data_IF_799838356021
#
_entry.id   IF_799838356021
#
_cell.length_a   1.000
_cell.length_b   1.000
_cell.length_c   1.000
_cell.angle_alpha   90.00
_cell.angle_beta   90.00
_cell.angle_gamma   90.00
#
_symmetry.space_group_name_H-M   'P 1'
#
loop_
_entity.id
_entity.type
_entity.pdbx_description
1 polymer ?
#
# COMPACT_ATOMS: atom_id res chain seq x y z
N UNK A 1 -37.01 -41.13 18.62
CA UNK A 1 -36.37 -42.77 18.67
C UNK A 1 -34.94 -42.46 19.40
N UNK A 2 -34.51 -42.89 20.17
CA UNK A 2 -32.96 -42.60 20.68
C UNK A 2 -32.21 -44.15 19.95
N UNK A 3 -30.93 -44.48 20.22
CA UNK A 3 -29.98 -44.60 21.54
C UNK A 3 -28.90 -43.48 21.54
N UNK A 4 -28.52 -43.31 22.75
CA UNK A 4 -27.52 -44.11 23.89
C UNK A 4 -26.82 -44.76 23.21
N UNK A 5 -25.50 -44.52 24.04
CA UNK A 5 -24.97 -43.80 25.11
C UNK A 5 -23.35 -44.41 25.25
N UNK A 6 -22.19 -43.96 25.46
CA UNK A 6 -22.31 -43.84 27.39
C UNK A 6 -21.25 -42.81 27.45
N UNK A 7 -21.02 -42.28 28.61
CA UNK A 7 -20.13 -42.67 29.77
C UNK A 7 -18.86 -41.81 30.33
N UNK A 8 -18.56 -41.06 30.66
CA UNK A 8 -17.52 -40.34 31.30
C UNK A 8 -18.12 -41.69 33.32
N UNK A 9 -17.17 -41.95 33.47
CA UNK A 9 -16.59 -40.90 34.66
C UNK A 9 -15.11 -40.79 35.63
N UNK A 10 -14.84 -40.35 36.17
CA UNK A 10 -14.09 -40.34 37.35
C UNK A 10 -12.80 -40.30 37.24
N UNK A 11 -11.77 -39.72 38.37
CA UNK A 11 -11.73 -39.00 39.70
C UNK A 11 -10.18 -39.11 40.39
N UNK A 12 -9.93 -38.33 40.91
CA UNK A 12 -8.58 -38.53 41.94
C UNK A 12 -7.42 -38.04 41.62
N UNK A 13 -6.31 -37.24 42.37
CA UNK A 13 -7.06 -36.64 43.96
C UNK A 13 -5.85 -35.97 44.64
N UNK A 14 -5.76 -34.90 44.96
CA UNK A 14 -4.74 -34.50 46.45
C UNK A 14 -2.95 -34.60 46.12
N UNK A 15 -2.68 -33.30 46.83
CA UNK A 15 -1.95 -32.71 47.70
C UNK A 15 -0.41 -32.31 47.00
N UNK A 16 0.32 -30.98 47.06
CA UNK A 16 0.69 -30.49 47.96
C UNK A 16 1.87 -30.95 48.61
N UNK A 17 3.22 -29.98 48.32
CA UNK A 17 4.69 -29.86 49.07
C UNK A 17 5.09 -29.07 48.66
N UNK A 18 5.55 -27.77 48.74
CA UNK A 18 6.22 -26.86 49.91
C UNK A 18 7.98 -27.20 49.78
N UNK A 19 8.20 -25.91 50.08
CA UNK A 19 9.87 -25.76 50.65
C UNK A 19 10.95 -25.99 49.62
N UNK A 20 12.21 -25.50 49.44
CA UNK A 20 12.75 -24.18 49.87
C UNK A 20 14.38 -23.76 48.88
N UNK A 21 14.74 -22.42 48.95
CA UNK A 21 15.85 -22.23 49.43
C UNK A 21 16.03 -20.86 48.74
N UNK A 22 16.65 -20.20 50.16
CA UNK A 22 17.24 -18.79 49.57
C UNK A 22 18.67 -18.79 49.20
N UNK A 23 18.92 -17.97 48.81
CA UNK A 23 20.24 -17.25 48.81
C UNK A 23 20.40 -16.19 47.63
N UNK A 24 20.93 -14.76 48.25
CA UNK A 24 21.98 -13.81 49.12
C UNK A 24 22.84 -13.81 48.42
N UNK A 25 23.16 -12.85 47.95
CA UNK A 25 24.77 -12.07 48.12
C UNK A 25 24.96 -10.92 46.46
N UNK A 26 25.13 -9.67 46.89
CA UNK A 26 25.68 -8.57 47.55
C UNK A 26 27.22 -8.83 46.79
N UNK A 27 27.82 -7.99 46.61
CA UNK A 27 27.67 -6.02 46.72
C UNK A 27 28.76 -5.58 45.25
N UNK A 28 28.17 -3.83 45.45
CA UNK A 28 29.25 -3.02 45.65
C UNK A 28 30.49 -2.80 44.43
N UNK A 29 30.53 -1.93 43.45
CA UNK A 29 31.07 0.14 43.41
C UNK A 29 32.73 -0.39 43.70
N UNK A 30 33.16 0.79 42.94
CA UNK A 30 34.24 1.65 42.56
C UNK A 30 33.96 2.56 41.57
N UNK A 31 33.64 3.42 41.12
CA UNK A 31 34.28 4.74 40.92
C UNK A 31 35.40 5.33 39.87
N UNK A 32 34.48 6.58 39.11
CA UNK A 32 35.20 7.66 39.41
C UNK A 32 36.11 8.04 39.20
N UNK A 33 36.38 8.98 37.49
CA UNK A 33 37.03 10.17 37.41
C UNK A 33 35.98 11.07 36.46
N UNK A 34 36.28 12.41 36.65
CA UNK A 34 35.51 13.22 35.94
C UNK A 34 36.58 14.55 35.02
N UNK A 35 35.74 15.51 34.31
CA UNK A 35 35.96 16.62 33.69
C UNK A 35 36.43 16.60 32.55
N UNK A 36 36.20 17.27 31.67
CA UNK A 36 35.61 19.03 31.72
C UNK A 36 34.34 19.40 30.67
N UNK A 37 33.95 20.48 31.07
CA UNK A 37 33.31 21.49 29.83
C UNK A 37 33.07 21.63 29.02
N UNK A 38 32.88 22.17 27.91
CA UNK A 38 32.24 22.78 26.94
C UNK A 38 30.41 22.92 26.33
N UNK A 39 30.11 24.26 26.90
CA UNK A 39 28.63 24.40 26.37
C UNK A 39 28.62 24.98 25.11
N UNK A 40 26.99 24.24 24.78
CA UNK A 40 26.56 25.31 23.49
C UNK A 40 25.50 25.53 23.79
N UNK A 41 24.87 26.46 23.65
CA UNK A 41 23.24 25.95 24.05
C UNK A 41 22.26 26.69 22.64
N UNK A 42 21.35 26.08 22.77
CA UNK A 42 20.42 26.19 21.93
C UNK A 42 19.99 26.36 20.44
N UNK A 43 18.55 25.97 19.84
CA UNK A 43 17.64 25.67 20.33
C UNK A 43 16.72 24.42 19.76
N UNK A 44 16.61 23.76 21.08
CA UNK A 44 15.50 22.18 20.49
C UNK A 44 14.20 22.99 20.36
N UNK A 45 13.97 22.83 18.76
CA UNK A 45 12.52 23.39 18.48
C UNK A 45 11.32 21.95 19.16
N UNK A 46 10.73 23.06 20.04
CA UNK A 46 9.60 22.01 20.71
C UNK A 46 8.95 21.78 19.80
N UNK A 47 8.26 21.15 18.91
CA UNK A 47 7.51 20.48 17.98
C UNK A 47 6.37 20.15 19.27
N UNK A 48 5.58 21.62 19.63
CA UNK A 48 4.38 20.98 20.30
C UNK A 48 3.26 20.38 19.15
N UNK A 49 2.67 19.19 19.93
CA UNK A 49 2.08 18.57 19.23
C UNK A 49 0.75 19.51 19.07
N UNK A 50 0.20 19.84 17.82
CA UNK A 50 -1.29 20.64 17.99
C UNK A 50 -2.32 19.55 18.54
N UNK A 51 -2.55 19.67 19.56
CA UNK A 51 -3.74 18.51 20.22
C UNK A 51 -4.78 19.84 19.93
N UNK A 52 -5.80 19.41 19.35
CA UNK A 52 -6.85 20.56 19.54
C UNK A 52 -8.21 20.33 20.64
N UNK A 53 -8.23 21.49 21.06
CA UNK A 53 -8.79 21.16 22.86
C UNK A 53 -10.38 20.53 22.31
N UNK A 54 -10.05 18.74 22.87
CA UNK A 54 -11.09 18.05 22.89
C UNK A 54 -12.02 18.34 24.07
N UNK A 55 -12.78 19.37 22.91
CA UNK A 55 -14.38 19.77 23.25
C UNK A 55 -15.25 18.12 23.69
N UNK A 56 -15.39 17.47 24.48
CA UNK A 56 -16.06 15.97 24.86
C UNK A 56 -17.60 16.51 23.46
N UNK A 57 -17.59 16.36 22.62
CA UNK A 57 -18.56 16.11 21.52
C UNK A 57 -18.91 14.52 22.29
N UNK A 58 -20.20 13.91 22.26
CA UNK A 58 -20.92 12.99 21.65
C UNK A 58 -20.56 12.41 20.41
N UNK A 59 -19.86 11.70 19.93
CA UNK A 59 -19.92 11.00 18.41
C UNK A 59 -20.87 9.65 18.96
N UNK A 60 -21.08 9.45 17.89
CA UNK A 60 -21.92 7.68 17.62
C UNK A 60 -20.92 6.79 17.66
N UNK A 61 -19.42 6.93 17.31
CA UNK A 61 -18.74 6.21 17.52
C UNK A 61 -17.35 6.56 17.77
N UNK A 62 -16.03 6.60 19.11
CA UNK A 62 -15.15 6.88 19.28
C UNK A 62 -14.31 7.21 18.64
N UNK A 63 -13.87 8.94 18.36
CA UNK A 63 -12.50 9.29 17.53
C UNK A 63 -11.72 8.20 18.07
N UNK A 64 -11.04 7.61 16.97
CA UNK A 64 -9.24 6.98 17.38
C UNK A 64 -9.13 7.66 15.88
N UNK A 65 -7.76 8.09 16.71
CA UNK A 65 -6.56 8.88 15.50
C UNK A 65 -5.99 8.06 14.52
N UNK A 66 -6.10 8.45 13.06
CA UNK A 66 -5.37 7.55 11.74
C UNK A 66 -3.71 7.67 12.30
N UNK A 67 -3.21 6.68 12.42
CA UNK A 67 -1.90 6.40 12.40
C UNK A 67 -1.75 7.03 10.84
N UNK A 68 0.17 7.60 11.33
CA UNK A 68 1.05 7.32 10.35
C UNK A 68 0.69 8.66 9.48
N UNK A 69 -0.10 9.64 9.88
CA UNK A 69 -0.53 10.94 9.13
C UNK A 69 1.32 11.43 8.75
N UNK A 70 0.88 12.09 7.37
CA UNK A 70 2.12 12.72 6.60
C UNK A 70 2.80 11.66 6.36
N UNK A 71 3.11 10.59 6.16
CA UNK A 71 3.53 9.22 6.12
C UNK A 71 3.58 8.48 5.15
N UNK A 72 4.21 7.97 3.74
CA UNK A 72 3.92 6.96 2.97
C UNK A 72 3.39 5.29 4.06
N UNK A 73 4.00 5.74 5.42
CA UNK A 73 3.36 4.60 6.29
C UNK A 73 1.50 5.04 6.67
N UNK A 74 1.07 5.66 6.49
CA UNK A 74 -0.25 6.36 6.89
C UNK A 74 -1.29 4.64 7.05
N UNK A 75 -1.53 4.86 8.38
CA UNK A 75 -2.83 3.73 8.02
C UNK A 75 -3.90 3.45 7.16
N UNK A 76 -4.40 2.36 6.54
CA UNK A 76 -5.43 2.83 5.13
C UNK A 76 -6.62 2.68 6.04
N UNK A 77 -7.57 3.46 5.57
CA UNK A 77 -9.34 3.38 6.27
C UNK A 77 -9.74 2.10 6.42
N UNK A 78 -9.50 1.44 5.81
CA UNK A 78 -10.07 -0.21 5.97
C UNK A 78 -9.54 -0.99 7.27
N UNK A 79 -8.25 -0.57 7.53
CA UNK A 79 -7.25 -1.34 8.86
C UNK A 79 -7.80 -0.17 9.98
N UNK A 80 -8.53 0.79 9.78
CA UNK A 80 -8.90 2.16 10.60
C UNK A 80 -10.25 1.66 11.02
N UNK A 81 -11.13 0.82 10.27
CA UNK A 81 -12.29 0.80 10.51
C UNK A 81 -12.57 -0.72 11.19
N UNK A 82 -11.55 -1.37 11.01
CA UNK A 82 -11.43 -2.81 11.66
C UNK A 82 -10.87 -2.58 13.08
N UNK A 83 -9.82 -1.62 13.77
CA UNK A 83 -9.52 -1.26 14.94
C UNK A 83 -10.90 -0.66 15.52
N UNK A 84 -11.36 0.36 14.74
CA UNK A 84 -13.11 0.78 15.46
C UNK A 84 -13.83 0.22 15.47
N UNK A 85 -14.26 -1.15 14.92
CA UNK A 85 -15.26 -2.23 15.11
C UNK A 85 -14.30 -3.07 16.77
N UNK A 86 -13.35 -3.65 16.51
CA UNK A 86 -12.53 -4.35 17.93
C UNK A 86 -13.60 -3.28 18.76
N UNK A 87 -12.91 -2.36 18.84
CA UNK A 87 -12.99 -1.03 20.12
C UNK A 87 -14.21 -1.24 20.61
N UNK A 88 -14.98 -1.41 19.36
CA UNK A 88 -16.68 -1.14 19.85
C UNK A 88 -17.35 -2.66 20.12
N UNK A 89 -16.55 -3.86 19.73
CA UNK A 89 -16.80 -5.07 20.23
C UNK A 89 -18.06 -5.59 19.06
N UNK A 90 -17.57 -5.07 17.70
CA UNK A 90 -18.80 -5.60 16.72
C UNK A 90 -17.89 -6.04 15.38
N UNK A 91 -18.73 -6.68 14.57
CA UNK A 91 -17.92 -7.18 13.49
C UNK A 91 -17.69 -5.95 12.78
N UNK A 92 -17.05 -6.11 11.79
CA UNK A 92 -16.41 -5.26 10.33
C UNK A 92 -17.86 -4.86 8.91
N UNK A 93 -18.38 -6.08 9.22
CA UNK A 93 -19.86 -6.28 8.71
C UNK A 93 -21.09 -5.13 9.16
N UNK A 94 -20.83 -5.24 10.74
CA UNK A 94 -21.66 -4.91 10.90
C UNK A 94 -21.39 -3.45 11.35
N UNK A 95 -19.98 -3.25 11.48
CA UNK A 95 -19.74 -1.30 11.10
C UNK A 95 -20.20 -1.05 10.00
N UNK A 96 -19.86 -1.95 8.50
CA UNK A 96 -20.36 -1.63 7.70
C UNK A 96 -21.99 -1.24 6.62
N UNK A 97 -22.17 -1.80 8.05
CA UNK A 97 -24.13 -1.63 8.22
C UNK A 97 -24.36 -0.52 8.69
N UNK A 98 -23.80 -0.31 9.81
CA UNK A 98 -23.75 1.12 10.47
C UNK A 98 -23.76 2.26 10.27
N UNK A 99 -22.33 1.90 8.93
CA UNK A 99 -22.11 3.48 8.09
C UNK A 99 -23.04 3.35 6.99
N UNK A 100 -24.23 2.52 6.38
CA UNK A 100 -24.49 2.33 5.47
C UNK A 100 -26.50 2.86 6.20
N UNK A 101 -26.53 2.75 7.21
CA UNK A 101 -27.87 3.39 7.63
C UNK A 101 -27.24 5.20 8.10
N UNK A 102 -26.66 5.22 8.46
CA UNK A 102 -26.05 6.88 8.57
C UNK A 102 -25.61 7.31 7.25
N UNK A 103 -25.40 6.86 6.28
CA UNK A 103 -25.63 7.50 5.01
C UNK A 103 -27.01 7.92 4.17
N UNK A 104 -27.91 6.41 4.74
CA UNK A 104 -29.12 6.73 4.09
C UNK A 104 -29.17 6.09 2.59
N UNK A 105 -28.45 5.14 2.90
CA UNK A 105 -27.77 4.28 1.21
C UNK A 105 -26.85 3.63 1.46
N UNK A 106 -26.99 2.62 0.63
CA UNK A 106 -26.21 1.49 0.58
C UNK A 106 -24.90 1.78 -0.09
N UNK A 107 -24.00 2.00 0.60
CA UNK A 107 -22.55 2.61 0.14
C UNK A 107 -21.02 1.29 0.25
N UNK A 108 -21.60 0.05 1.25
CA UNK A 108 -21.19 -0.91 1.30
C UNK A 108 -21.76 -1.95 1.43
N UNK A 109 -21.74 -2.89 0.03
CA UNK A 109 -22.47 -3.36 0.07
C UNK A 109 -21.88 -4.88 0.74
N UNK A 110 -23.19 -5.81 1.39
CA UNK A 110 -22.75 -7.35 2.17
C UNK A 110 -21.98 -8.24 1.27
N UNK A 111 -21.03 -8.26 1.44
CA UNK A 111 -19.96 -9.69 0.97
C UNK A 111 -19.44 -9.03 0.01
N UNK A 112 -18.85 -7.58 0.36
CA UNK A 112 -17.95 -7.18 -0.90
C UNK A 112 -16.43 -7.57 -0.80
N UNK A 113 -15.54 -8.30 -1.53
CA UNK A 113 -14.47 -9.09 -1.61
C UNK A 113 -13.18 -7.84 -1.62
N UNK A 114 -13.33 -6.77 -2.09
CA UNK A 114 -12.41 -5.80 -1.74
C UNK A 114 -12.60 -4.48 -1.32
N UNK A 115 -11.46 -4.27 -0.86
CA UNK A 115 -11.44 -3.04 0.08
C UNK A 115 -12.07 -1.78 -0.53
N UNK A 116 -13.54 -1.12 -0.16
CA UNK A 116 -13.92 0.14 -0.45
C UNK A 116 -13.66 1.56 -1.21
N UNK A 117 -12.19 1.39 -0.25
CA UNK A 117 -11.79 2.89 0.00
C UNK A 117 -10.47 2.90 -0.99
N UNK A 118 -10.06 1.79 -1.87
CA UNK A 118 -9.20 2.32 -2.86
C UNK A 118 -9.28 2.46 -4.46
N UNK A 119 -11.05 2.11 -4.36
CA UNK A 119 -11.49 2.37 -5.65
C UNK A 119 -12.29 3.84 -5.41
N UNK A 120 -11.94 4.30 -6.76
CA UNK A 120 -12.60 6.04 -6.99
C UNK A 120 -14.18 5.65 -7.74
N UNK A 121 -15.00 4.66 -7.01
CA UNK A 121 -16.30 4.89 -7.41
C UNK A 121 -16.61 6.42 -7.19
N UNK A 122 -18.23 6.81 -7.61
CA UNK A 122 -18.68 7.81 -7.37
C UNK A 122 -19.30 7.74 -5.96
N UNK A 123 -19.60 6.82 -5.25
CA UNK A 123 -19.29 6.75 -3.48
C UNK A 123 -18.22 6.91 -2.31
N UNK A 124 -16.93 7.16 -3.18
CA UNK A 124 -15.54 6.95 -1.92
C UNK A 124 -15.68 8.30 -1.12
N UNK A 125 -16.29 9.05 -1.42
CA UNK A 125 -16.47 10.53 -0.42
C UNK A 125 -17.45 10.46 0.35
N UNK A 126 -18.77 9.43 -0.06
CA UNK A 126 -19.72 9.47 0.69
C UNK A 126 -19.75 8.28 2.09
N UNK A 127 -18.84 7.43 1.72
CA UNK A 127 -17.97 6.51 2.32
C UNK A 127 -17.62 7.26 3.33
N UNK A 128 -16.01 7.93 3.20
CA UNK A 128 -15.28 8.59 4.11
C UNK A 128 -16.40 9.57 4.92
N UNK A 129 -17.25 10.43 4.15
CA UNK A 129 -17.77 11.21 4.94
C UNK A 129 -19.20 10.36 5.92
N UNK A 130 -19.72 9.04 5.94
CA UNK A 130 -20.68 8.67 6.38
C UNK A 130 -19.48 8.01 7.90
N UNK A 131 -17.99 7.57 7.83
CA UNK A 131 -17.37 7.62 9.12
C UNK A 131 -17.22 8.52 9.77
N UNK A 132 -16.57 9.89 9.27
CA UNK A 132 -16.59 10.88 9.76
C UNK A 132 -17.57 11.70 10.54
N UNK A 133 -18.70 11.73 10.11
CA UNK A 133 -19.96 12.20 10.88
C UNK A 133 -19.90 11.30 12.06
N UNK A 134 -19.75 9.81 12.15
CA UNK A 134 -20.46 8.71 13.30
C UNK A 134 -19.03 9.34 13.94
N UNK A 135 -17.86 9.54 13.35
CA UNK A 135 -16.66 9.63 14.40
C UNK A 135 -16.82 10.95 15.13
N UNK A 136 -17.07 12.04 14.57
CA UNK A 136 -16.79 13.50 14.35
C UNK A 136 -15.35 13.64 13.86
N UNK A 137 -14.75 12.98 13.17
CA UNK A 137 -13.98 13.48 12.54
C UNK A 137 -13.60 14.28 11.21
N UNK A 138 -14.51 15.44 10.72
CA UNK A 138 -14.44 15.69 10.31
C UNK A 138 -13.03 15.58 9.46
N UNK A 139 -13.04 15.85 8.04
CA UNK A 139 -11.98 16.37 7.15
C UNK A 139 -10.77 15.33 7.45
N UNK A 140 -10.30 14.20 8.37
CA UNK A 140 -9.40 13.56 9.08
C UNK A 140 -9.22 12.27 8.53
N UNK A 141 -10.27 11.53 7.97
CA UNK A 141 -10.16 10.45 7.89
C UNK A 141 -9.73 9.76 5.91
N UNK A 142 -10.07 10.50 5.58
CA UNK A 142 -9.63 10.74 4.10
C UNK A 142 -8.29 10.91 3.77
N UNK A 143 -7.42 10.85 4.64
CA UNK A 143 -6.03 10.83 4.44
C UNK A 143 -5.39 9.15 4.57
N UNK A 144 -6.26 8.14 5.26
CA UNK A 144 -5.92 7.24 5.12
C UNK A 144 -6.81 6.37 3.73
N UNK A 145 -6.79 6.95 2.97
CA UNK A 145 -7.32 6.81 1.62
C UNK A 145 -6.48 7.53 0.40
N UNK A 146 -5.90 6.82 -1.04
CA UNK A 146 -6.14 8.11 -1.83
C UNK A 146 -7.05 9.52 -2.62
N UNK A 147 -7.72 9.96 -1.40
CA UNK A 147 -8.68 10.96 -2.07
C UNK A 147 -8.01 12.14 -2.81
N UNK A 148 -7.20 12.00 -2.04
CA UNK A 148 -6.25 13.62 -2.99
C UNK A 148 -6.19 13.23 -4.27
N UNK A 149 -5.84 12.56 -4.73
CA UNK A 149 -5.41 11.95 -6.43
C UNK A 149 -6.53 11.23 -6.74
N UNK A 150 -8.08 11.03 -6.08
CA UNK A 150 -9.25 10.56 -6.70
C UNK A 150 -10.00 11.64 -8.00
N UNK A 151 -9.31 12.79 -8.28
CA UNK A 151 -10.55 13.54 -9.20
C UNK A 151 -9.60 13.04 -10.74
N UNK A 152 -8.34 12.73 -10.31
CA UNK A 152 -7.18 12.19 -11.23
C UNK A 152 -7.33 11.08 -11.99
N UNK A 153 -7.04 10.10 -11.11
CA UNK A 153 -7.26 8.33 -11.01
C UNK A 153 -8.08 8.04 -10.99
N UNK A 154 -8.30 6.61 -12.04
CA UNK A 154 -9.31 5.98 -12.23
C UNK A 154 -9.86 4.64 -11.06
N UNK A 155 -10.87 4.19 -11.15
CA UNK A 155 -11.85 3.34 -10.46
C UNK A 155 -10.80 2.42 -9.73
N UNK A 156 -9.79 1.74 -11.16
CA UNK A 156 -8.93 0.83 -10.59
C UNK A 156 -7.46 1.09 -10.34
N UNK A 157 -7.13 2.68 -10.13
CA UNK A 157 -5.70 3.14 -10.10
C UNK A 157 -4.77 2.65 -9.42
N UNK A 158 -5.39 1.97 -8.20
CA UNK A 158 -4.39 1.83 -7.29
C UNK A 158 -4.54 0.03 -7.09
N UNK A 159 -5.65 -0.76 -8.05
CA UNK A 159 -5.74 -2.07 -7.25
C UNK A 159 -6.33 -2.48 -8.59
N UNK A 160 -6.29 -3.50 -9.16
CA UNK A 160 -7.25 -4.51 -9.62
C UNK A 160 -8.26 -5.06 -8.69
N UNK A 161 -9.39 -5.18 -9.33
CA UNK A 161 -10.25 -5.63 -8.31
C UNK A 161 -9.90 -7.50 -7.67
N UNK A 162 -10.26 -7.44 -6.55
CA UNK A 162 -10.42 -9.06 -5.88
C UNK A 162 -8.93 -9.19 -5.77
N UNK A 163 -7.81 -8.22 -5.09
CA UNK A 163 -6.80 -9.14 -4.35
C UNK A 163 -6.77 -9.80 -3.01
N UNK A 164 -6.20 -10.73 -2.26
CA UNK A 164 -5.58 -11.19 -1.43
C UNK A 164 -5.23 -10.51 -0.33
N UNK A 165 -5.28 -10.21 0.70
CA UNK A 165 -5.04 -9.22 1.95
C UNK A 165 -3.54 -9.28 1.91
N UNK A 166 -2.60 -8.41 1.30
CA UNK A 166 -0.65 -8.78 1.40
C UNK A 166 -0.53 -7.81 2.98
N UNK A 167 0.55 -8.59 3.35
CA UNK A 167 1.28 -7.72 4.52
C UNK A 167 2.90 -7.77 4.47
N UNK A 168 3.15 -7.22 5.33
CA UNK A 168 5.01 -7.59 5.75
C UNK A 168 4.92 -8.42 6.89
N UNK A 169 5.29 -9.69 7.05
CA UNK A 169 5.70 -10.79 8.30
C UNK A 169 6.54 -9.81 9.13
N UNK A 170 7.35 -9.04 9.07
CA UNK A 170 7.88 -8.68 9.82
C UNK A 170 7.09 -7.43 11.06
N UNK A 171 6.64 -6.84 10.05
CA UNK A 171 5.50 -6.12 11.10
C UNK A 171 4.50 -6.33 11.57
N UNK A 172 4.25 -7.70 10.96
CA UNK A 172 3.03 -8.55 11.94
C UNK A 172 4.07 -9.08 13.04
N UNK A 173 5.16 -9.92 12.90
CA UNK A 173 5.87 -10.01 14.47
C UNK A 173 6.39 -8.79 15.52
N UNK A 174 6.50 -7.72 14.79
CA UNK A 174 6.38 -6.47 15.60
C UNK A 174 5.50 -5.93 16.42
N UNK A 175 4.13 -6.89 16.01
CA UNK A 175 3.10 -5.56 15.72
C UNK A 175 2.70 -5.04 17.61
N UNK A 176 2.96 -4.52 17.50
CA UNK A 176 1.93 -3.42 18.70
C UNK A 176 0.81 -2.97 18.66
N UNK A 177 -0.06 -2.89 19.34
CA UNK A 177 -1.71 -2.51 19.19
C UNK A 177 -2.10 -1.33 19.05
N UNK A 178 -1.15 -0.52 20.23
CA UNK A 178 -1.44 0.69 20.34
C UNK A 178 -0.76 1.84 18.79
N UNK A 179 0.46 1.32 18.47
CA UNK A 179 0.86 1.94 17.33
C UNK A 179 1.22 1.73 16.06
N UNK A 180 1.01 0.09 15.61
CA UNK A 180 0.85 -0.43 14.55
C UNK A 180 -0.47 -0.04 13.74
N UNK A 181 -0.03 -0.23 12.39
CA UNK A 181 -1.64 -0.30 11.85
C UNK A 181 -1.14 -1.02 10.63
N UNK A 182 -2.01 -1.39 9.37
CA UNK A 182 -1.75 -1.87 8.36
C UNK A 182 -1.95 -0.46 7.47
N UNK A 183 -0.56 -0.24 6.71
CA UNK A 183 -0.51 0.79 5.78
C UNK A 183 -1.52 0.78 4.43
N UNK A 184 -1.91 1.92 4.16
CA UNK A 184 -2.56 2.35 3.27
C UNK A 184 -1.44 1.61 1.29
N UNK A 185 0.16 1.66 1.97
CA UNK A 185 0.86 1.09 0.49
C UNK A 185 0.93 0.08 0.60
N UNK A 186 0.19 -0.91 1.35
CA UNK A 186 0.06 -2.37 1.17
C UNK A 186 -0.86 -3.12 0.08
N UNK A 187 -2.01 -2.20 -0.07
CA UNK A 187 -3.21 -2.00 -0.98
C UNK A 187 -3.09 -1.93 -1.95
N UNK A 188 -1.38 -1.20 -2.40
CA UNK A 188 -1.18 -1.08 -4.01
C UNK A 188 -0.50 -1.75 -4.77
N UNK A 189 -1.08 -2.14 -6.15
CA UNK A 189 -0.91 -3.40 -6.75
C UNK A 189 0.97 -3.21 -7.18
N UNK A 190 1.17 -1.79 -7.50
CA UNK A 190 2.57 -2.29 -7.65
C UNK A 190 3.96 -1.99 -6.30
N UNK A 191 3.13 -1.85 -5.27
CA UNK A 191 4.04 -1.77 -4.32
C UNK A 191 4.36 -3.62 -4.09
N UNK A 192 5.73 -3.66 -3.78
CA UNK A 192 5.76 -5.05 -3.74
C UNK A 192 6.58 -5.06 -2.16
N UNK A 193 7.64 -4.34 -1.69
CA UNK A 193 8.34 -4.35 -0.52
C UNK A 193 7.40 -3.37 0.76
N UNK A 194 7.68 -3.53 1.85
CA UNK A 194 7.57 -2.75 3.08
C UNK A 194 8.42 -1.87 3.17
N UNK A 195 7.98 -0.98 3.14
CA UNK A 195 9.20 0.24 3.49
C UNK A 195 9.51 0.70 4.70
N UNK A 196 9.47 0.06 5.68
CA UNK A 196 10.14 0.12 7.08
C UNK A 196 11.25 -1.46 7.22
N UNK A 197 10.64 -2.51 6.46
CA UNK A 197 11.48 -3.40 6.49
C UNK A 197 12.25 -4.42 5.58
N UNK A 198 12.17 -3.26 4.61
CA UNK A 198 12.37 -4.08 2.74
C UNK A 198 12.16 -5.30 2.34
N UNK A 199 11.33 -5.98 2.98
CA UNK A 199 10.89 -7.62 2.75
C UNK A 199 9.51 -7.72 1.96
N UNK A 200 9.57 -8.66 1.52
CA UNK A 200 8.46 -8.45 0.23
C UNK A 200 7.27 -8.76 1.41
N UNK A 201 6.21 -7.85 0.47
CA UNK A 201 4.67 -8.24 1.20
C UNK A 201 4.06 -9.28 0.48
N UNK A 202 3.87 -9.99 1.34
CA UNK A 202 2.74 -11.85 0.95
C UNK A 202 1.76 -11.90 1.31
N UNK A 203 0.77 -12.68 0.47
CA UNK A 203 -0.58 -12.55 0.50
C UNK A 203 -0.85 -14.08 1.38
N UNK A 204 0.13 -14.90 1.60
CA UNK A 204 -0.49 -16.08 1.46
C UNK A 204 0.47 -16.84 3.11
N UNK A 205 -0.07 -17.44 3.83
CA UNK A 205 0.43 -18.54 4.57
C UNK A 205 1.50 -19.16 4.36
N UNK A 206 3.12 -18.79 4.91
CA UNK A 206 4.11 -19.73 5.01
C UNK A 206 3.96 -21.22 5.29
N UNK A 207 3.26 -21.38 6.20
CA UNK A 207 2.89 -22.94 6.42
C UNK A 207 1.86 -23.83 5.65
N UNK A 208 0.97 -23.06 5.71
CA UNK A 208 -0.18 -23.73 4.66
C UNK A 208 -0.98 -23.16 3.05
N UNK A 209 0.25 -21.92 2.54
CA UNK A 209 0.36 -21.59 1.21
C UNK A 209 -1.10 -20.86 0.99
N UNK A 210 -2.38 -20.86 1.97
CA UNK A 210 -3.30 -20.51 1.84
C UNK A 210 -3.58 -18.67 1.56
N UNK A 211 -4.22 -18.14 1.08
CA UNK A 211 -4.18 -16.62 0.85
C UNK A 211 -5.33 -15.95 1.59
N UNK A 212 -4.69 -14.81 2.71
CA UNK A 212 -5.28 -14.37 3.48
C UNK A 212 -6.61 -13.52 3.54
N UNK A 213 -7.68 -13.49 3.58
CA UNK A 213 -8.89 -12.64 3.35
C UNK A 213 -8.80 -11.26 3.95
N UNK A 214 -9.33 -10.40 2.99
CA UNK A 214 -9.58 -8.73 3.68
C UNK A 214 -10.17 -8.80 4.60
N UNK A 215 -11.69 -9.07 4.93
CA UNK A 215 -12.52 -9.36 5.72
C UNK A 215 -11.76 -10.08 6.74
N UNK A 216 -11.33 -9.84 7.97
CA UNK A 216 -10.52 -10.81 9.34
C UNK A 216 -10.48 -9.79 10.97
N UNK A 217 -11.15 -10.13 11.51
CA UNK A 217 -11.21 -9.14 12.93
C UNK A 217 -9.81 -9.04 13.24
N UNK A 218 -9.81 -7.98 13.93
CA UNK A 218 -8.60 -7.46 14.28
C UNK A 218 -7.57 -8.04 15.10
N UNK A 219 -8.24 -8.84 15.99
CA UNK A 219 -7.16 -9.72 16.62
C UNK A 219 -6.73 -10.72 16.27
N UNK A 220 -8.03 -11.25 15.02
CA UNK A 220 -7.66 -12.84 14.59
C UNK A 220 -6.44 -12.31 13.04
N UNK A 221 -6.62 -11.30 12.48
CA UNK A 221 -5.66 -10.42 11.21
C UNK A 221 -4.32 -11.37 11.41
N UNK A 222 -3.62 -11.24 12.69
CA UNK A 222 -2.09 -11.92 12.58
C UNK A 222 -1.90 -13.39 12.94
N UNK A 223 -3.05 -14.03 12.93
CA UNK A 223 -2.90 -16.04 12.83
C UNK A 223 -3.60 -15.94 11.50
N UNK A 224 -3.10 -17.27 11.06
CA UNK A 224 -4.01 -17.77 9.89
C UNK A 224 -5.21 -17.81 9.72
N UNK A 225 -6.43 -17.34 8.93
CA UNK A 225 -7.28 -18.51 9.26
C UNK A 225 -7.44 -19.67 9.18
N UNK A 226 -6.95 -20.21 8.55
CA UNK A 226 -7.08 -21.77 8.52
C UNK A 226 -6.10 -22.74 9.10
N UNK A 227 -5.34 -22.36 8.74
CA UNK A 227 -3.82 -23.21 10.01
C UNK A 227 -3.59 -22.64 11.79
N UNK A 228 -4.04 -21.49 11.49
CA UNK A 228 -3.82 -20.66 12.89
C UNK A 228 -2.39 -20.76 13.15
N UNK A 229 -1.61 -20.81 12.59
CA UNK A 229 -0.07 -20.50 12.71
C UNK A 229 -0.05 -19.09 12.68
N UNK A 230 0.99 -18.16 12.93
CA UNK A 230 1.17 -16.88 13.23
C UNK A 230 1.65 -16.23 12.19
N UNK A 231 0.62 -15.66 11.25
CA UNK A 231 1.34 -14.73 10.14
C UNK A 231 2.55 -13.42 10.33
N UNK A 232 3.12 -13.75 11.32
CA UNK A 232 4.57 -12.70 11.46
C UNK A 232 5.85 -13.75 11.69
N UNK A 233 6.64 -14.02 10.87
CA UNK A 233 8.30 -14.18 11.08
C UNK A 233 8.63 -13.18 10.31
N UNK A 234 10.28 -13.80 10.91
CA UNK A 234 11.57 -12.95 10.14
C UNK A 234 11.77 -13.41 9.17
N UNK A 235 12.13 -12.08 8.42
CA UNK A 235 12.12 -12.31 6.61
C UNK A 235 13.26 -11.92 6.41
N UNK A 236 13.69 -11.94 5.28
CA UNK A 236 15.25 -11.27 5.38
C UNK A 236 14.79 -10.06 4.23
N UNK A 237 15.20 -9.01 4.10
CA UNK A 237 15.26 -8.05 3.22
C UNK A 237 15.78 -8.41 1.67
N UNK A 238 14.57 -8.08 1.13
CA UNK A 238 14.80 -8.47 -0.10
C UNK A 238 15.63 -6.90 -1.08
N UNK A 239 15.55 -5.56 -0.35
CA UNK A 239 15.60 -4.42 -0.44
C UNK A 239 17.05 -4.64 -1.24
N UNK A 240 18.33 -4.82 -0.33
CA UNK A 240 19.68 -5.26 -1.11
C UNK A 240 19.87 -6.01 -2.41
N UNK A 241 18.68 -6.83 -3.13
CA UNK A 241 19.06 -7.50 -4.45
C UNK A 241 17.78 -6.63 -5.07
N UNK A 242 17.52 -5.87 -4.87
CA UNK A 242 16.35 -5.49 -6.44
C UNK A 242 17.41 -4.24 -6.82
N UNK A 243 16.83 -4.13 -8.43
CA UNK A 243 17.02 -3.39 -9.19
C UNK A 243 17.34 -1.61 -9.03
N UNK A 244 17.95 -0.90 -9.43
CA UNK A 244 17.58 0.50 -8.99
C UNK A 244 16.10 1.13 -9.75
N UNK A 245 15.67 0.36 -10.94
CA UNK A 245 14.34 0.44 -11.39
C UNK A 245 12.96 -0.13 -10.13
N UNK A 246 13.44 -1.36 -9.59
CA UNK A 246 12.39 -1.54 -8.63
C UNK A 246 12.45 -0.64 -7.30
N UNK A 247 13.81 0.06 -6.98
CA UNK A 247 13.81 0.78 -5.81
C UNK A 247 12.84 2.24 -6.34
N UNK A 248 13.12 2.96 -7.51
CA UNK A 248 12.52 3.83 -7.93
C UNK A 248 11.11 3.91 -7.73
N UNK A 249 10.35 2.47 -8.52
CA UNK A 249 9.36 1.78 -8.39
C UNK A 249 8.65 2.44 -7.07
N UNK A 250 9.16 1.47 -6.01
CA UNK A 250 8.27 2.11 -4.60
C UNK A 250 8.19 3.07 -4.52
N UNK A 251 9.68 4.04 -4.03
CA UNK A 251 9.66 5.47 -4.06
C UNK A 251 8.41 6.48 -4.77
N UNK A 252 8.11 5.64 -5.92
CA UNK A 252 7.31 6.43 -6.76
C UNK A 252 6.03 6.43 -6.20
N UNK A 253 5.30 5.02 -5.36
CA UNK A 253 3.98 4.63 -4.81
C UNK A 253 4.33 5.54 -3.21
N UNK A 254 5.07 5.42 -2.42
CA UNK A 254 5.43 6.14 -1.07
C UNK A 254 5.16 7.82 -1.17
N UNK A 255 5.75 7.67 -2.36
CA UNK A 255 5.60 10.00 -2.29
C UNK A 255 4.30 10.15 -2.45
N UNK A 256 3.55 9.40 -3.60
CA UNK A 256 1.98 9.29 -3.76
C UNK A 256 1.00 9.55 -2.44
N UNK A 257 1.17 8.11 -1.78
CA UNK A 257 0.64 8.10 -0.62
C UNK A 257 1.16 9.16 0.42
N UNK A 258 2.51 9.50 0.81
CA UNK A 258 2.56 10.69 1.80
C UNK A 258 1.75 12.20 1.06
N UNK A 259 1.58 12.31 0.12
CA UNK A 259 0.71 13.38 -0.39
C UNK A 259 -0.55 13.38 -0.28
N UNK A 260 -1.10 12.02 -0.21
CA UNK A 260 -2.48 11.57 0.48
C UNK A 260 -2.84 11.70 1.67
N UNK A 261 -1.69 11.48 2.26
CA UNK A 261 -1.55 11.30 3.78
C UNK A 261 -1.29 12.57 4.31
N UNK A 262 -1.11 14.19 3.68
CA UNK A 262 -1.22 15.37 4.17
C UNK A 262 -2.17 15.84 4.63
N UNK A 263 -2.76 16.46 5.77
CA UNK A 263 -3.84 17.22 6.19
C UNK A 263 -3.76 18.45 5.22
N UNK A 264 -2.55 19.06 4.71
CA UNK A 264 -2.39 20.48 4.28
C UNK A 264 -2.44 20.17 2.53
N UNK A 265 -3.10 19.13 1.87
CA UNK A 265 -3.26 18.31 0.96
C UNK A 265 -4.49 18.52 0.60
N UNK A 266 -5.20 19.33 -0.68
CA UNK A 266 -6.08 19.76 -0.92
C UNK A 266 -6.36 18.49 -2.22
N UNK A 267 -7.90 18.39 -2.70
CA UNK A 267 -7.82 17.39 -3.68
C UNK A 267 -6.92 18.34 -4.82
N UNK A 268 -6.44 16.83 -6.27
CA UNK A 268 -5.85 17.35 -7.02
C UNK A 268 -6.54 17.50 -7.86
N UNK A 269 -6.54 18.79 -8.70
CA UNK A 269 -7.68 19.02 -9.89
C UNK A 269 -7.68 17.84 -10.87
N UNK A 270 -9.32 17.81 -11.62
CA UNK A 270 -9.54 16.17 -13.04
C UNK A 270 -8.64 16.71 -13.75
N UNK A 271 -8.20 17.92 -13.60
CA UNK A 271 -7.50 18.14 -15.23
C UNK A 271 -5.91 18.00 -15.47
N UNK A 272 -5.72 17.73 -14.14
CA UNK A 272 -4.45 17.51 -14.46
C UNK A 272 -3.56 16.88 -15.25
N UNK A 273 -3.41 15.63 -15.24
CA UNK A 273 -3.22 14.66 -16.27
C UNK A 273 -3.52 15.31 -17.82
N UNK A 274 -4.50 15.73 -18.00
CA UNK A 274 -5.09 16.23 -18.97
C UNK A 274 -3.82 17.42 -19.52
N UNK A 275 -4.15 18.46 -18.88
CA UNK A 275 -2.71 19.32 -18.92
C UNK A 275 -1.33 18.95 -19.43
N UNK A 276 -1.07 17.84 -19.21
CA UNK A 276 0.44 17.04 -19.12
C UNK A 276 -0.13 16.91 -20.31
N UNK A 277 -0.39 15.85 -20.69
CA UNK A 277 -1.10 15.22 -22.67
C UNK A 277 -0.88 16.14 -23.51
N UNK A 278 -1.70 17.28 -23.16
CA UNK A 278 -1.87 18.59 -24.21
C UNK A 278 -0.43 19.28 -24.21
N UNK A 279 0.06 19.60 -23.34
CA UNK A 279 0.96 20.57 -23.22
C UNK A 279 2.65 19.11 -24.08
N UNK A 280 2.40 18.41 -23.64
CA UNK A 280 3.27 17.18 -24.50
C UNK A 280 3.37 17.04 -25.73
N UNK A 281 1.61 16.89 -26.50
CA UNK A 281 1.26 16.83 -27.50
C UNK A 281 2.06 18.16 -28.41
N UNK A 282 1.68 19.41 -28.12
CA UNK A 282 1.86 20.57 -28.66
C UNK A 282 3.75 20.52 -28.58
N UNK A 283 4.74 20.48 -27.70
CA UNK A 283 6.06 20.01 -27.46
C UNK A 283 6.43 18.86 -28.61
N UNK A 284 5.75 17.45 -28.70
CA UNK A 284 6.44 16.77 -29.32
C UNK A 284 5.88 15.91 -30.72
N UNK A 285 5.02 16.94 -30.88
CA UNK A 285 4.54 17.02 -32.40
C UNK A 285 3.81 15.56 -32.94
N UNK A 286 3.43 15.22 -34.32
CA UNK A 286 2.44 14.32 -34.43
C UNK A 286 2.56 12.61 -33.64
N UNK A 287 1.40 12.10 -33.56
CA UNK A 287 0.98 11.17 -32.70
C UNK A 287 2.33 10.02 -33.12
N UNK A 288 2.37 9.83 -34.50
CA UNK A 288 3.29 8.78 -35.29
C UNK A 288 4.66 8.76 -34.53
N UNK A 289 5.13 9.78 -34.31
CA UNK A 289 6.69 9.60 -33.32
C UNK A 289 6.81 9.22 -32.42
N UNK A 290 5.72 9.22 -31.63
CA UNK A 290 5.52 8.87 -30.16
C UNK A 290 6.00 7.17 -29.72
N UNK A 291 6.67 6.52 -28.85
CA UNK A 291 6.68 5.27 -28.63
C UNK A 291 4.81 4.33 -28.67
N UNK A 292 4.99 3.07 -29.11
CA UNK A 292 3.62 2.78 -28.86
C UNK A 292 2.71 2.91 -27.93
N UNK A 293 3.74 2.66 -26.64
CA UNK A 293 2.94 3.07 -25.05
C UNK A 293 2.44 4.18 -24.87
N UNK A 294 3.01 5.58 -25.39
CA UNK A 294 2.61 6.34 -25.30
C UNK A 294 1.35 7.16 -26.42
N UNK A 295 1.27 6.14 -27.60
CA UNK A 295 0.23 6.27 -28.73
C UNK A 295 -0.91 5.89 -28.39
N UNK A 296 -0.71 4.58 -27.54
CA UNK A 296 -2.15 3.76 -27.25
C UNK A 296 -2.60 4.51 -26.18
N UNK A 297 -2.14 5.52 -25.14
CA UNK A 297 -2.48 6.08 -23.72
C UNK A 297 -3.14 7.72 -25.03
N UNK A 298 -1.99 8.25 -25.49
CA UNK A 298 -2.58 9.78 -25.80
C UNK A 298 -3.98 9.39 -27.06
N UNK A 299 -4.01 8.58 -27.70
CA UNK A 299 -5.15 8.02 -28.45
C UNK A 299 -6.10 7.82 -28.12
N UNK A 300 -6.47 7.18 -26.85
CA UNK A 300 -7.38 6.46 -25.78
C UNK A 300 -7.88 7.87 -25.34
N UNK A 301 -6.90 8.81 -24.81
CA UNK A 301 -7.64 10.14 -24.37
C UNK A 301 -8.03 11.57 -25.22
N UNK A 302 -8.08 11.08 -26.58
CA UNK A 302 -8.37 12.14 -28.00
C UNK A 302 -9.43 11.37 -28.27
N UNK A 303 -9.96 10.41 -28.41
CA UNK A 303 -12.08 10.17 -28.23
C UNK A 303 -12.16 9.70 -27.03
N UNK A 304 -11.63 10.28 -25.56
CA UNK A 304 -12.32 10.01 -24.44
C UNK A 304 -11.22 10.90 -23.32
N UNK A 305 -11.90 12.40 -23.10
CA UNK A 305 -11.27 13.31 -22.23
C UNK A 305 -11.70 12.81 -20.64
N UNK A 306 -12.82 11.98 -20.78
CA UNK A 306 -13.21 11.61 -19.11
C UNK A 306 -12.27 10.03 -18.82
N UNK A 307 -11.31 9.70 -19.28
CA UNK A 307 -10.50 8.57 -19.23
C UNK A 307 -9.73 9.12 -18.13
N UNK A 308 -9.77 8.00 -17.32
CA UNK A 308 -8.93 8.25 -15.59
C UNK A 308 -7.51 7.32 -16.27
N UNK A 309 -6.47 7.23 -15.16
CA UNK A 309 -5.61 7.18 -15.67
C UNK A 309 -4.83 6.16 -14.06
N UNK A 310 -4.12 4.80 -14.49
CA UNK A 310 -3.69 4.07 -13.26
C UNK A 310 -2.37 4.36 -13.03
N UNK A 311 -2.34 3.84 -11.34
CA UNK A 311 -0.94 4.90 -10.94
C UNK A 311 0.20 3.52 -11.40
N UNK A 312 0.02 3.07 -12.40
CA UNK A 312 1.19 2.07 -13.19
C UNK A 312 1.87 2.58 -14.05
N UNK A 313 0.28 2.97 -14.80
CA UNK A 313 0.30 3.68 -15.87
C UNK A 313 1.17 5.31 -15.65
N UNK A 314 0.78 6.10 -14.78
CA UNK A 314 1.83 6.99 -14.66
C UNK A 314 3.26 6.73 -13.79
N UNK A 315 3.27 5.72 -13.26
CA UNK A 315 4.80 5.62 -13.11
C UNK A 315 5.62 4.91 -14.39
N UNK A 316 5.24 4.61 -15.39
CA UNK A 316 5.75 4.11 -16.86
C UNK A 316 5.87 5.11 -16.92
N UNK A 317 5.09 6.44 -17.48
CA UNK A 317 5.07 7.41 -17.82
C UNK A 317 6.10 8.62 -17.51
N UNK A 318 6.01 8.70 -16.16
CA UNK A 318 7.33 9.12 -15.28
C UNK A 318 8.34 8.58 -15.57
N UNK A 319 8.46 7.38 -15.54
CA UNK A 319 10.39 6.83 -15.78
C UNK A 319 10.51 7.24 -16.97
N UNK A 320 9.54 6.56 -18.07
CA UNK A 320 9.58 7.18 -19.28
C UNK A 320 10.22 8.93 -19.70
N UNK A 321 9.93 9.58 -18.82
CA UNK A 321 9.92 11.05 -18.86
C UNK A 321 11.28 11.58 -18.09
N UNK A 322 11.80 10.39 -17.28
CA UNK A 322 12.59 11.11 -16.19
C UNK A 322 12.11 11.63 -15.36
N UNK A 323 10.81 11.68 -15.01
CA UNK A 323 10.80 12.46 -13.84
C UNK A 323 9.57 11.88 -12.63
N UNK A 324 9.19 12.52 -11.55
CA UNK A 324 8.26 11.60 -10.56
C UNK A 324 6.85 11.51 -11.14
N UNK A 325 6.51 10.78 -10.39
CA UNK A 325 4.90 10.89 -10.64
C UNK A 325 4.21 12.16 -9.64
N UNK A 326 5.11 12.71 -8.77
CA UNK A 326 4.31 14.04 -8.10
C UNK A 326 4.70 15.11 -9.31
N UNK A 327 5.83 14.89 -10.56
CA UNK A 327 6.21 16.11 -11.36
C UNK A 327 4.96 15.86 -12.01
N UNK A 328 4.47 15.14 -12.74
CA UNK A 328 3.16 14.89 -13.67
C UNK A 328 1.81 15.28 -12.65
N UNK A 329 2.04 15.34 -11.64
CA UNK A 329 0.59 15.51 -10.94
C UNK A 329 0.16 17.17 -10.60
N UNK A 330 1.89 17.54 -9.82
CA UNK A 330 1.65 18.89 -9.50
C UNK A 330 2.28 20.35 -10.02
N UNK A 331 2.75 19.82 -11.56
CA UNK A 331 3.31 20.64 -12.34
C UNK A 331 3.22 20.27 -13.60
N UNK A 332 1.65 19.70 -14.25
CA UNK A 332 1.58 18.74 -15.48
C UNK A 332 2.47 19.70 -16.84
N UNK A 333 2.88 20.89 -16.84
CA UNK A 333 2.90 21.41 -17.92
C UNK A 333 3.98 22.04 -18.10
N UNK A 334 4.81 22.16 -17.55
CA UNK A 334 6.25 22.36 -16.91
C UNK A 334 7.23 20.66 -16.81
N UNK A 335 5.99 19.98 -16.41
CA UNK A 335 7.21 18.32 -16.57
C UNK A 335 6.95 18.15 -18.37
N UNK A 336 5.77 18.21 -18.79
CA UNK A 336 5.93 17.71 -20.19
C UNK A 336 6.41 18.46 -21.31
N UNK A 337 7.04 19.84 -20.74
CA UNK A 337 7.78 20.76 -21.51
C UNK A 337 9.62 20.30 -21.19
N UNK A 338 9.62 19.54 -20.70
CA UNK A 338 10.95 18.92 -20.44
C UNK A 338 11.09 17.95 -21.66
N UNK A 339 12.84 17.74 -21.93
CA UNK A 339 12.93 16.76 -23.45
C UNK A 339 13.23 15.03 -22.42
N UNK A 340 11.86 14.72 -23.13
CA UNK A 340 11.87 12.78 -22.85
C UNK A 340 12.90 12.34 -23.02
N UNK A 341 13.14 11.28 -22.76
CA UNK A 341 14.31 9.86 -22.95
C UNK A 341 13.81 9.63 -24.54
N UNK A 342 13.43 10.16 -25.29
CA UNK A 342 13.16 9.70 -26.69
C UNK A 342 14.08 8.89 -26.97
N UNK A 343 15.66 9.51 -27.28
CA UNK A 343 16.40 8.59 -28.15
C UNK A 343 16.63 7.13 -27.50
N UNK A 344 16.48 6.75 -25.98
CA UNK A 344 16.42 5.33 -25.33
C UNK A 344 15.21 4.70 -25.67
N UNK A 345 14.19 4.68 -26.80
CA UNK A 345 12.88 4.39 -26.27
C UNK A 345 12.73 3.49 -27.78
N UNK A 346 13.83 3.00 -28.69
CA UNK A 346 13.16 2.31 -29.51
C UNK A 346 13.83 0.92 -29.03
N UNK A 347 12.37 0.37 -28.57
CA UNK A 347 12.11 -1.29 -28.07
C UNK A 347 11.73 -1.02 -26.94
N UNK A 348 11.42 -0.16 -25.93
CA UNK A 348 11.09 0.01 -24.90
C UNK A 348 9.41 0.43 -24.92
N UNK A 349 8.64 -1.13 -24.38
CA UNK A 349 6.94 -1.13 -24.93
C UNK A 349 6.29 -0.75 -23.04
N UNK A 350 7.14 -1.04 -22.10
CA UNK A 350 6.76 -0.85 -20.70
C UNK A 350 7.74 -1.25 -19.73
N UNK A 351 7.70 -0.85 -18.48
CA UNK A 351 8.24 -1.25 -17.44
C UNK A 351 7.53 -2.24 -16.56
N UNK A 352 7.77 -3.52 -16.54
CA UNK A 352 7.29 -4.59 -15.82
C UNK A 352 6.90 -4.46 -14.75
N UNK A 353 5.91 -3.84 -14.54
CA UNK A 353 5.59 -3.10 -12.70
C UNK A 353 4.39 -4.50 -11.99
N UNK A 354 4.04 -5.22 -12.89
CA UNK A 354 3.32 -6.37 -12.22
C UNK A 354 4.29 -7.42 -11.30
N UNK A 355 3.59 -7.86 -10.59
CA UNK A 355 4.07 -8.94 -9.95
C UNK A 355 4.86 -9.86 -11.21
N UNK A 356 6.40 -10.07 -11.43
CA UNK A 356 6.68 -11.13 -12.75
C UNK A 356 5.60 -12.54 -12.04
N UNK A 357 4.67 -12.74 -12.56
CA UNK A 357 4.33 -13.68 -13.05
C UNK A 357 5.39 -14.66 -13.46
N UNK A 358 5.52 -15.92 -13.10
CA UNK A 358 6.96 -16.81 -13.61
C UNK A 358 6.24 -16.98 -15.07
N UNK A 359 6.55 -16.18 -16.09
CA UNK A 359 5.74 -16.05 -17.38
C UNK A 359 7.49 -17.14 -17.58
N UNK A 360 7.48 -18.12 -17.98
CA UNK A 360 7.92 -18.95 -18.29
C UNK A 360 9.40 -18.30 -19.25
N UNK A 361 11.17 -18.29 -19.14
CA UNK A 361 11.49 -17.87 -20.01
C UNK A 361 10.79 -18.13 -21.64
N UNK A 362 10.42 -18.67 -21.98
CA UNK A 362 10.10 -19.18 -23.58
C UNK A 362 9.35 -18.29 -23.95
N UNK A 363 8.35 -17.36 -22.65
CA UNK A 363 7.13 -16.35 -23.51
C UNK A 363 8.32 -14.88 -23.52
N UNK A 364 9.25 -14.82 -23.04
CA UNK A 364 10.18 -13.77 -23.22
C UNK A 364 10.92 -14.02 -24.45
N UNK A 365 11.69 -14.99 -24.13
CA UNK A 365 12.50 -15.54 -25.39
C UNK A 365 11.33 -15.33 -26.79
N UNK A 366 9.61 -15.98 -26.74
CA UNK A 366 9.53 -16.08 -28.37
C UNK A 366 8.93 -14.25 -28.39
N UNK A 367 8.51 -13.26 -27.47
CA UNK A 367 8.19 -11.98 -27.48
C UNK A 367 9.38 -11.55 -28.38
N UNK A 368 10.58 -11.39 -27.76
CA UNK A 368 11.86 -11.21 -28.21
C UNK A 368 12.66 -11.35 -29.76
N UNK A 369 11.88 -12.99 -29.99
CA UNK A 369 11.99 -14.08 -31.33
C UNK A 369 11.60 -13.01 -32.31
N UNK A 370 10.02 -13.05 -31.76
CA UNK A 370 9.26 -12.22 -32.81
C UNK A 370 9.58 -10.89 -33.22
N UNK A 371 10.27 -10.44 -31.75
CA UNK A 371 10.26 -8.28 -32.85
C UNK A 371 11.62 -8.66 -33.23
N UNK A 372 12.95 -9.64 -32.83
CA UNK A 372 13.41 -9.67 -34.01
C UNK A 372 13.52 -10.08 -35.06
N UNK A 373 12.52 -10.94 -35.40
CA UNK A 373 11.80 -12.14 -37.01
C UNK A 373 11.42 -10.54 -37.44
N UNK A 374 10.59 -9.92 -36.73
CA UNK A 374 9.99 -8.54 -37.52
C UNK A 374 10.86 -7.46 -38.27
N UNK A 375 11.98 -7.97 -37.31
CA UNK A 375 12.85 -7.04 -38.01
C UNK A 375 14.49 -7.49 -38.41
N UNK A 376 14.24 -8.84 -38.99
CA UNK A 376 15.13 -9.30 -39.55
C UNK A 376 15.85 -8.61 -40.79
N UNK A 377 15.11 -7.98 -41.68
CA UNK A 377 15.54 -7.18 -42.79
C UNK A 377 16.52 -6.06 -42.27
N UNK A 378 16.75 -5.91 -41.04
CA UNK A 378 17.76 -4.92 -40.97
C UNK A 378 18.56 -5.06 -39.15
N UNK A 379 18.76 -6.33 -39.09
CA UNK A 379 19.48 -6.58 -37.93
C UNK A 379 19.87 -7.94 -37.87
N UNK A 380 21.20 -8.11 -37.59
CA UNK A 380 21.96 -9.30 -37.42
C UNK A 380 21.36 -10.28 -35.93
N UNK A 381 20.72 -11.76 -36.41
CA UNK A 381 20.52 -11.79 -34.40
C UNK A 381 21.63 -12.68 -34.38
N UNK A 382 21.48 -12.23 -32.78
CA UNK A 382 22.54 -12.45 -31.87
C UNK A 382 23.02 -14.29 -32.02
N UNK A 383 23.82 -15.01 -31.95
CA UNK A 383 23.81 -16.43 -31.63
C UNK A 383 23.32 -17.17 -30.50
N UNK A 384 22.14 -18.33 -30.99
CA UNK A 384 21.60 -19.05 -30.09
C UNK A 384 22.49 -19.18 -29.11
N UNK A 385 23.59 -19.49 -28.95
CA UNK A 385 24.29 -19.69 -27.69
C UNK A 385 24.49 -18.04 -26.87
N UNK A 386 24.31 -17.22 -27.12
CA UNK A 386 24.06 -15.57 -26.56
C UNK A 386 22.59 -15.75 -25.76
N UNK A 387 21.64 -16.38 -26.97
CA UNK A 387 20.18 -16.29 -26.15
C UNK A 387 20.37 -17.13 -25.60
N UNK A 388 21.05 -18.59 -25.21
CA UNK A 388 20.39 -19.78 -24.33
C UNK A 388 21.56 -19.22 -22.82
N UNK A 389 22.12 -18.23 -22.53
CA UNK A 389 22.53 -18.12 -21.58
C UNK A 389 21.96 -17.11 -20.78
N UNK A 390 20.84 -16.72 -21.74
CA UNK A 390 20.37 -15.26 -20.78
C UNK A 390 18.92 -15.67 -20.53
N UNK A 391 18.64 -16.94 -20.77
CA UNK A 391 16.80 -17.57 -20.99
C UNK A 391 16.62 -18.41 -19.70
N UNK A 392 17.31 -18.14 -18.69
CA UNK A 392 17.10 -18.95 -17.43
C UNK A 392 16.76 -18.44 -16.37
#
# INVERSE_FOLDING_TARGET
RWPRGCCCPACSDRRRSRLTSMATYSSLMHEMTAISMSSTVAPEQSIRPLQPSRTRMWTALPPLPLIGIRTSQVESLDHYLIRLADLVGITHDRMLEICNAAAGQILFPPHGTSSPFLCNETELEARIAAIERLTGQNDLLRHGTPWACSAVMGVHAFSSAARARRWCPVCYLQWDVDRSAEPLTWSIEIKKLCSLHGSELVDRCQSCGKAQPARTRYRARRACRFCRTPLGWHAEPVSAHMTPLDRWVESQVDQVIELCSDPAQEKLPADRFHLFLEAFSVMHGDRADLPPALRSVVSLWSYAPATKISLKMLVNLAGMHGCSVLDILLDPVRTAQREPFFGFWQGFDYLPLTPRSRLRGSVRLQVALRNLLRRAAVCYLPSLAFVADHAG
#
